data_IF_524087696273
#
_entry.id   IF_524087696273
#
_cell.length_a   1.000
_cell.length_b   1.000
_cell.length_c   1.000
_cell.angle_alpha   90.00
_cell.angle_beta   90.00
_cell.angle_gamma   90.00
#
_symmetry.space_group_name_H-M   'P 1'
#
loop_
_entity.id
_entity.type
_entity.pdbx_description
1 polymer ?
#
# COMPACT_ATOMS: atom_id res chain seq x y z
N UNK A 1 18.20 -10.36 -32.86
CA UNK A 1 19.45 -9.91 -33.10
C UNK A 1 20.64 -10.04 -32.59
N UNK A 2 21.75 -10.76 -32.79
CA UNK A 2 22.87 -11.37 -32.34
C UNK A 2 23.35 -9.99 -32.19
N UNK A 3 23.96 -10.02 -31.13
CA UNK A 3 24.56 -8.49 -30.69
C UNK A 3 26.58 -9.29 -30.44
N UNK A 4 27.13 -9.14 -31.30
CA UNK A 4 28.31 -8.74 -31.21
C UNK A 4 29.33 -8.52 -30.08
N UNK A 5 30.25 -9.25 -29.70
CA UNK A 5 31.20 -8.25 -28.83
C UNK A 5 32.43 -7.90 -29.23
N UNK A 6 32.42 -6.61 -30.28
CA UNK A 6 33.64 -6.24 -30.34
C UNK A 6 33.75 -4.75 -30.49
N UNK A 7 33.41 -3.69 -29.39
CA UNK A 7 34.05 -2.34 -29.28
C UNK A 7 34.64 -2.01 -27.88
N UNK A 8 35.74 -1.31 -28.20
CA UNK A 8 36.74 -0.54 -27.52
C UNK A 8 35.89 0.30 -26.14
N UNK A 9 36.30 0.59 -25.24
CA UNK A 9 35.99 1.16 -24.30
C UNK A 9 35.84 2.45 -24.38
N UNK A 10 35.13 3.14 -24.92
CA UNK A 10 35.11 4.66 -24.62
C UNK A 10 34.27 4.93 -24.09
N UNK A 11 34.82 6.48 -23.01
CA UNK A 11 34.55 6.59 -21.76
C UNK A 11 33.09 6.53 -20.89
N UNK A 12 33.14 5.66 -20.09
CA UNK A 12 31.54 5.87 -19.57
C UNK A 12 31.46 7.66 -19.13
N UNK A 13 30.37 7.77 -19.86
CA UNK A 13 29.95 9.41 -19.60
C UNK A 13 30.35 9.08 -17.90
N UNK A 14 30.36 10.90 -17.62
CA UNK A 14 30.71 11.01 -16.24
C UNK A 14 29.69 10.69 -15.30
N UNK A 15 29.25 10.25 -14.40
CA UNK A 15 28.14 9.92 -12.98
C UNK A 15 27.60 11.18 -13.78
N UNK A 16 26.22 10.49 -14.15
CA UNK A 16 25.48 11.57 -14.13
C UNK A 16 25.08 11.72 -12.87
N UNK A 17 24.94 12.35 -11.84
CA UNK A 17 25.11 12.89 -10.53
C UNK A 17 23.63 13.05 -10.84
N UNK A 18 22.67 11.71 -10.06
CA UNK A 18 21.24 11.42 -10.41
C UNK A 18 20.45 12.48 -9.24
N UNK A 19 19.63 13.46 -9.46
CA UNK A 19 19.22 14.32 -8.76
C UNK A 19 18.53 13.51 -7.92
N UNK A 20 19.15 13.68 -6.65
CA UNK A 20 18.82 13.44 -5.49
C UNK A 20 17.85 13.84 -4.36
N UNK A 21 16.47 13.25 -4.45
CA UNK A 21 15.48 14.03 -3.72
C UNK A 21 15.91 13.72 -2.11
N UNK A 22 16.31 15.21 -1.27
CA UNK A 22 16.46 15.00 0.02
C UNK A 22 15.36 14.14 0.93
N UNK A 23 16.54 13.37 2.05
CA UNK A 23 15.04 12.85 2.99
C UNK A 23 14.21 14.14 3.55
N UNK A 24 14.65 15.29 3.78
CA UNK A 24 14.16 16.05 4.24
C UNK A 24 12.70 16.71 3.45
N UNK A 25 12.84 16.41 2.26
CA UNK A 25 11.70 16.41 1.09
C UNK A 25 10.90 15.23 0.91
N UNK A 26 10.87 14.32 0.96
CA UNK A 26 10.40 13.24 0.92
C UNK A 26 9.74 13.05 2.51
N UNK A 27 10.17 13.36 3.69
CA UNK A 27 9.72 13.76 5.14
C UNK A 27 8.68 14.84 4.88
N UNK A 28 8.62 15.84 3.99
CA UNK A 28 7.78 17.47 3.65
C UNK A 28 6.59 17.29 2.68
N UNK A 29 6.81 16.27 1.93
CA UNK A 29 5.64 15.79 1.27
C UNK A 29 5.44 14.48 1.57
N UNK A 30 5.54 13.93 2.65
CA UNK A 30 4.82 12.58 3.11
C UNK A 30 3.33 12.29 3.05
N UNK A 31 2.45 11.82 2.87
CA UNK A 31 1.47 11.88 3.19
C UNK A 31 0.80 11.00 4.52
N UNK A 32 0.05 12.17 5.05
CA UNK A 32 -0.58 11.97 6.42
C UNK A 32 -1.97 10.49 5.85
N UNK A 33 -1.40 9.12 6.01
CA UNK A 33 -2.50 7.76 5.94
C UNK A 33 -3.21 7.82 7.57
N UNK A 34 -4.77 7.77 6.96
CA UNK A 34 -5.47 7.44 7.93
C UNK A 34 -5.52 5.68 7.58
N UNK A 35 -5.69 4.56 8.91
CA UNK A 35 -6.57 3.49 9.17
C UNK A 35 -8.07 3.48 9.32
N UNK A 36 -8.89 2.61 8.72
CA UNK A 36 -10.09 2.52 8.68
C UNK A 36 -10.52 2.28 10.42
N UNK A 37 -11.37 3.15 11.24
CA UNK A 37 -12.04 2.89 12.66
C UNK A 37 -11.64 1.56 12.94
N UNK A 38 -12.65 0.44 11.98
CA UNK A 38 -12.94 -0.91 12.24
C UNK A 38 -11.15 -2.08 11.42
N UNK A 39 -10.47 -1.14 10.98
CA UNK A 39 -9.36 -2.12 10.38
C UNK A 39 -8.68 -2.73 11.67
N UNK A 40 -8.19 -4.16 11.44
CA UNK A 40 -7.45 -4.65 12.04
C UNK A 40 -5.87 -5.47 11.23
N UNK A 41 -6.05 -5.33 10.12
CA UNK A 41 -4.90 -5.83 9.68
C UNK A 41 -4.20 -4.39 8.93
N UNK A 42 -3.01 -3.99 10.24
CA UNK A 42 -2.34 -3.16 10.16
C UNK A 42 -0.87 -3.07 9.44
N UNK A 43 -0.46 -1.77 8.34
CA UNK A 43 0.82 -1.98 7.93
C UNK A 43 1.93 -2.93 8.26
N UNK A 44 3.06 -3.51 8.27
CA UNK A 44 3.65 -4.14 8.92
C UNK A 44 5.21 -3.88 7.95
N UNK A 45 6.25 -4.06 8.60
CA UNK A 45 7.54 -4.23 7.63
C UNK A 45 7.86 -5.45 7.05
N UNK A 46 8.65 -5.73 5.96
CA UNK A 46 9.21 -6.60 5.14
C UNK A 46 9.17 -7.97 5.56
N UNK A 47 10.73 -7.32 6.48
CA UNK A 47 11.52 -8.23 7.48
C UNK A 47 10.52 -9.08 8.10
N UNK A 48 8.94 -8.26 9.26
CA UNK A 48 8.60 -8.49 9.75
C UNK A 48 7.49 -9.91 9.32
N UNK A 49 6.99 -9.66 8.43
CA UNK A 49 5.98 -10.28 7.02
C UNK A 49 7.04 -11.36 7.22
N UNK A 50 8.15 -11.66 6.72
CA UNK A 50 8.93 -12.78 6.12
C UNK A 50 9.66 -13.80 7.50
N UNK A 51 9.60 -12.84 8.66
CA UNK A 51 9.91 -13.42 9.75
C UNK A 51 8.48 -14.67 10.61
N UNK A 52 7.62 -14.09 10.08
CA UNK A 52 6.51 -14.24 10.06
C UNK A 52 5.74 -15.35 9.12
N UNK A 53 6.52 -15.59 8.03
CA UNK A 53 6.02 -16.66 7.09
C UNK A 53 7.19 -17.97 7.17
N UNK A 54 6.21 -18.84 6.54
CA UNK A 54 6.60 -20.05 5.65
C UNK A 54 7.44 -19.95 4.47
N UNK A 55 8.25 -20.93 3.83
CA UNK A 55 8.36 -20.56 1.96
C UNK A 55 8.14 -22.07 1.84
N UNK A 56 7.15 -21.69 0.58
CA UNK A 56 7.04 -22.69 -0.01
C UNK A 56 7.23 -23.00 -1.63
N UNK A 57 7.64 -23.90 -2.64
CA UNK A 57 8.09 -23.96 -3.84
C UNK A 57 6.81 -23.73 -4.42
N UNK A 58 6.71 -23.82 -5.69
CA UNK A 58 5.46 -23.26 -6.83
C UNK A 58 4.63 -24.45 -6.92
N UNK A 59 4.81 -25.97 -6.40
CA UNK A 59 3.83 -27.01 -6.33
C UNK A 59 3.45 -27.43 -4.89
N UNK A 60 3.72 -26.08 -4.05
CA UNK A 60 3.16 -26.21 -2.66
C UNK A 60 3.56 -27.41 -1.35
N UNK A 61 4.64 -27.44 -1.84
CA UNK A 61 5.47 -28.12 -0.80
C UNK A 61 6.73 -27.09 -0.18
N UNK A 62 6.58 -27.27 1.44
CA UNK A 62 7.43 -26.37 2.28
C UNK A 62 8.62 -26.54 1.56
N UNK A 63 9.46 -25.41 1.98
CA UNK A 63 11.18 -25.60 1.79
C UNK A 63 11.66 -25.05 3.60
N UNK A 64 10.73 -24.51 3.90
CA UNK A 64 11.32 -23.48 5.41
C UNK A 64 10.04 -23.47 6.22
N UNK A 65 9.87 -23.56 7.21
CA UNK A 65 9.45 -23.36 8.45
C UNK A 65 9.48 -21.54 8.96
N UNK A 66 10.68 -21.03 8.97
CA UNK A 66 10.84 -19.95 9.21
C UNK A 66 12.24 -19.58 8.40
N UNK A 67 11.97 -18.26 7.71
CA UNK A 67 12.81 -17.42 6.53
C UNK A 67 13.08 -16.31 7.29
N UNK A 68 14.59 -16.04 6.75
CA UNK A 68 14.85 -14.09 6.75
C UNK A 68 14.69 -14.03 4.91
N UNK A 69 15.35 -12.58 5.42
CA UNK A 69 15.29 -11.96 3.65
C UNK A 69 16.99 -12.33 2.84
N UNK A 70 17.97 -13.25 3.55
CA UNK A 70 19.24 -13.67 3.07
C UNK A 70 18.91 -15.37 2.29
N UNK A 71 17.28 -15.75 3.35
CA UNK A 71 17.22 -17.39 2.81
C UNK A 71 16.32 -16.92 1.61
N UNK A 72 15.59 -16.00 1.42
CA UNK A 72 14.55 -15.27 0.69
C UNK A 72 16.05 -15.52 -0.84
N UNK A 73 16.72 -14.91 -0.82
CA UNK A 73 18.11 -14.65 -1.74
C UNK A 73 18.55 -16.13 -2.64
N UNK A 74 18.31 -16.79 -1.84
CA UNK A 74 18.85 -18.40 -1.67
C UNK A 74 18.01 -19.25 -2.46
N UNK A 75 16.74 -18.68 -2.79
CA UNK A 75 15.49 -19.33 -3.38
C UNK A 75 14.72 -18.63 -3.94
N UNK A 76 15.42 -17.93 -5.58
CA UNK A 76 15.10 -17.15 -5.82
C UNK A 76 14.16 -17.34 -7.49
N UNK A 77 13.72 -19.27 -7.62
CA UNK A 77 13.07 -19.64 -8.23
C UNK A 77 11.29 -19.28 -8.52
N UNK A 78 11.25 -18.99 -9.74
CA UNK A 78 10.13 -18.59 -10.09
C UNK A 78 8.98 -19.35 -9.23
N UNK A 79 7.66 -18.82 -8.68
CA UNK A 79 6.27 -19.40 -8.41
C UNK A 79 6.78 -20.18 -6.97
N UNK A 80 8.22 -19.55 -6.18
CA UNK A 80 7.92 -19.76 -4.88
C UNK A 80 7.58 -18.68 -4.47
N UNK A 81 6.67 -19.12 -3.04
CA UNK A 81 6.02 -18.06 -2.39
C UNK A 81 5.93 -18.24 -1.05
N UNK A 82 5.51 -16.60 0.05
CA UNK A 82 5.33 -17.02 1.10
C UNK A 82 3.68 -17.16 1.37
N UNK A 83 4.57 -17.55 2.79
CA UNK A 83 2.48 -18.41 3.50
C UNK A 83 2.75 -17.92 5.21
N UNK A 84 1.84 -16.29 4.89
CA UNK A 84 1.73 -16.08 6.85
C UNK A 84 1.75 -17.70 7.96
N UNK A 85 2.34 -18.08 8.82
CA UNK A 85 2.76 -18.81 9.52
C UNK A 85 0.98 -18.92 10.53
N UNK A 86 0.28 -18.24 10.84
CA UNK A 86 -0.66 -18.30 11.28
C UNK A 86 -1.74 -16.95 10.88
N UNK A 87 -3.18 -17.25 12.05
CA UNK A 87 -4.03 -15.72 11.81
C UNK A 87 -3.28 -14.34 12.94
N UNK A 88 -2.77 -14.88 13.54
CA UNK A 88 -2.02 -13.37 14.69
C UNK A 88 -1.14 -12.72 13.58
N UNK A 89 -0.48 -13.30 12.70
CA UNK A 89 0.93 -12.86 11.45
C UNK A 89 -0.19 -12.08 10.52
N UNK A 90 -1.82 -11.81 10.54
CA UNK A 90 -2.55 -11.44 10.09
C UNK A 90 -2.27 -9.57 10.19
N UNK A 91 -2.30 -9.80 11.40
CA UNK A 91 -2.39 -8.84 11.71
C UNK A 91 -1.68 -7.67 11.99
N UNK A 92 -0.65 -7.65 11.14
CA UNK A 92 0.34 -6.94 11.16
C UNK A 92 1.30 -6.38 12.54
N UNK A 93 2.00 -5.01 12.30
CA UNK A 93 2.53 -4.52 13.43
C UNK A 93 2.04 -3.95 14.69
N UNK A 94 2.12 -4.25 15.91
CA UNK A 94 1.44 -3.68 16.62
C UNK A 94 1.75 -2.19 17.03
N UNK A 95 0.10 -1.45 17.17
CA UNK A 95 0.66 -0.23 17.16
C UNK A 95 1.54 0.16 18.65
N UNK A 96 2.62 1.07 18.33
CA UNK A 96 3.22 1.57 19.78
C UNK A 96 2.23 3.08 19.75
N UNK A 97 1.78 3.65 21.39
CA UNK A 97 1.72 4.38 21.84
C UNK A 97 0.33 5.02 21.35
N UNK A 98 -0.73 3.61 20.61
CA UNK A 98 -1.66 4.11 19.57
C UNK A 98 -1.52 4.67 18.10
N UNK A 99 -0.18 4.43 17.50
CA UNK A 99 0.15 4.88 16.56
C UNK A 99 0.71 2.97 15.71
N UNK A 100 0.56 3.43 14.45
CA UNK A 100 1.33 2.60 13.44
C UNK A 100 2.44 3.22 13.27
N UNK A 101 3.52 2.41 13.55
CA UNK A 101 5.50 2.66 13.62
C UNK A 101 6.16 1.38 12.33
N UNK A 102 4.91 0.96 11.25
CA UNK A 102 5.62 0.34 10.28
C UNK A 102 6.52 1.27 9.30
N UNK A 103 7.61 1.18 8.45
CA UNK A 103 8.25 2.10 7.57
C UNK A 103 7.50 1.95 6.14
N UNK A 104 7.50 3.04 5.63
CA UNK A 104 6.74 3.48 4.57
C UNK A 104 8.37 3.51 3.65
N UNK A 105 8.05 2.77 2.61
CA UNK A 105 9.27 2.66 1.45
C UNK A 105 9.07 4.04 0.24
N UNK A 106 9.61 4.73 0.06
CA UNK A 106 9.81 5.86 -1.02
C UNK A 106 10.73 5.49 -1.91
N UNK A 107 10.28 5.15 -3.45
CA UNK A 107 10.63 5.37 -4.41
C UNK A 107 11.01 6.97 -4.88
N UNK A 108 11.99 7.88 -5.63
CA UNK A 108 11.62 9.30 -5.93
C UNK A 108 12.10 9.21 -7.30
N UNK A 109 11.13 9.62 -8.14
CA UNK A 109 11.49 9.60 -9.78
C UNK A 109 11.72 11.12 -10.21
N UNK A 110 13.05 11.27 -10.38
CA UNK A 110 13.54 12.57 -11.29
C UNK A 110 13.39 13.01 -12.29
N UNK A 111 13.87 12.17 -13.32
CA UNK A 111 13.80 12.26 -14.72
C UNK A 111 12.71 12.96 -15.10
N UNK A 112 11.15 13.51 -14.81
CA UNK A 112 10.88 14.52 -15.89
C UNK A 112 11.14 15.77 -15.33
N UNK A 113 11.35 16.08 -16.64
CA UNK A 113 11.60 18.10 -16.84
C UNK A 113 10.82 18.99 -15.60
N UNK A 114 9.68 18.17 -15.89
CA UNK A 114 8.65 19.83 -15.45
C UNK A 114 8.15 19.44 -13.04
N UNK A 115 8.60 17.92 -12.82
CA UNK A 115 8.30 17.73 -11.56
C UNK A 115 9.23 16.34 -10.99
N UNK A 116 9.27 16.31 -9.71
CA UNK A 116 9.91 15.22 -9.38
C UNK A 116 8.97 14.11 -8.57
N UNK A 117 8.17 13.27 -8.98
CA UNK A 117 7.68 12.21 -8.37
C UNK A 117 8.27 11.37 -6.94
N UNK A 118 7.35 11.34 -6.32
CA UNK A 118 7.32 10.62 -5.04
C UNK A 118 6.21 9.68 -4.52
N UNK A 119 6.92 8.34 -4.71
CA UNK A 119 6.25 6.94 -4.12
C UNK A 119 5.83 6.33 -3.12
N UNK A 120 5.59 6.81 -2.35
CA UNK A 120 5.11 5.92 -1.15
C UNK A 120 4.59 4.73 -1.39
N UNK A 121 5.41 3.47 -0.24
CA UNK A 121 4.60 2.24 -0.38
C UNK A 121 4.46 1.91 1.08
N UNK A 122 3.07 1.47 1.19
CA UNK A 122 2.68 0.92 2.43
C UNK A 122 2.68 -0.71 2.08
N UNK A 123 3.16 -1.56 2.85
CA UNK A 123 3.09 -3.09 3.11
C UNK A 123 1.92 -3.40 4.28
N UNK A 124 1.07 -4.26 3.66
CA UNK A 124 0.09 -4.94 4.92
C UNK A 124 0.49 -6.79 4.22
N UNK A 125 0.98 -7.07 5.26
CA UNK A 125 1.02 -8.68 5.23
C UNK A 125 -0.32 -9.47 4.90
N UNK A 126 -1.36 -8.93 5.08
CA UNK A 126 -2.82 -9.62 4.88
C UNK A 126 -3.71 -8.15 4.33
N UNK A 127 -4.35 -8.16 3.33
CA UNK A 127 -5.43 -7.43 3.11
C UNK A 127 -6.60 -7.63 3.51
N UNK A 128 -6.96 -8.27 4.12
CA UNK A 128 -8.23 -8.51 4.79
C UNK A 128 -9.28 -9.22 3.96
N UNK A 129 -10.70 -9.04 3.76
CA UNK A 129 -11.60 -10.02 3.38
C UNK A 129 -12.52 -9.39 2.48
N UNK A 130 -12.88 -9.60 1.70
CA UNK A 130 -13.81 -9.00 0.59
C UNK A 130 -15.25 -8.01 1.56
N UNK A 131 -14.93 -7.00 1.34
CA UNK A 131 -16.73 -6.95 2.29
C UNK A 131 -18.10 -6.86 1.58
N UNK A 132 -18.96 -7.38 1.72
CA UNK A 132 -19.93 -6.94 1.36
C UNK A 132 -21.53 -6.53 2.08
N UNK A 133 -22.38 -6.12 1.64
CA UNK A 133 -23.48 -4.79 2.14
C UNK A 133 -24.64 -5.67 2.11
N UNK A 134 -25.51 -5.64 3.50
CA UNK A 134 -26.49 -6.73 3.22
C UNK A 134 -27.56 -5.77 3.98
N UNK A 135 -28.86 -6.01 3.97
CA UNK A 135 -29.89 -5.55 4.97
C UNK A 135 -30.39 -6.55 5.59
N UNK A 136 -30.55 -6.03 6.76
CA UNK A 136 -31.02 -6.97 8.22
C UNK A 136 -32.30 -6.26 8.81
N UNK A 137 -33.63 -6.85 8.91
CA UNK A 137 -34.66 -7.01 9.59
C UNK A 137 -34.62 -6.72 10.96
N UNK A 138 -34.49 -5.41 11.37
CA UNK A 138 -35.34 -5.56 12.59
C UNK A 138 -36.23 -5.49 13.78
N UNK A 139 -36.40 -6.76 14.20
CA UNK A 139 -38.17 -6.59 14.75
C UNK A 139 -38.81 -5.23 15.59
N UNK A 140 -37.55 -5.25 16.28
CA UNK A 140 -37.64 -4.05 17.48
C UNK A 140 -38.36 -2.98 16.81
N UNK A 141 -38.06 -2.85 15.88
CA UNK A 141 -37.97 -1.51 15.41
C UNK A 141 -38.91 -1.44 13.98
N UNK A 142 -38.95 -2.56 13.18
CA UNK A 142 -39.47 -2.92 12.07
C UNK A 142 -39.66 -2.51 11.22
N UNK A 143 -37.97 -2.39 10.98
CA UNK A 143 -37.44 -1.31 10.03
C UNK A 143 -35.94 -2.45 9.61
N UNK A 144 -35.32 -2.23 8.46
CA UNK A 144 -34.48 -2.71 7.62
C UNK A 144 -33.04 -1.27 7.88
N UNK A 145 -31.94 -2.05 8.48
CA UNK A 145 -30.55 -1.17 8.27
C UNK A 145 -29.66 -2.15 7.66
N UNK A 146 -29.04 -1.47 7.23
CA UNK A 146 -27.72 -2.12 6.28
C UNK A 146 -26.84 -2.00 7.23
N UNK A 147 -25.56 -2.96 6.82
CA UNK A 147 -24.66 -3.83 7.81
C UNK A 147 -23.69 -4.36 6.80
N UNK A 148 -22.73 -4.01 6.70
CA UNK A 148 -21.55 -4.70 6.12
C UNK A 148 -21.34 -6.08 6.67
N UNK A 149 -20.34 -7.06 6.16
CA UNK A 149 -20.21 -8.30 6.43
C UNK A 149 -18.94 -8.51 6.01
N UNK A 150 -18.02 -9.09 6.21
CA UNK A 150 -16.80 -10.04 5.78
C UNK A 150 -16.89 -10.78 5.18
N UNK A 151 -17.00 -11.40 3.59
CA UNK A 151 -16.55 -13.10 3.16
C UNK A 151 -15.25 -13.30 3.67
N UNK A 152 -14.99 -14.34 4.65
CA UNK A 152 -13.89 -14.59 4.91
C UNK A 152 -13.30 -16.00 3.87
N UNK A 153 -13.64 -16.07 3.25
CA UNK A 153 -13.51 -17.18 2.33
C UNK A 153 -13.16 -16.56 0.62
N UNK A 154 -13.47 -15.08 0.82
CA UNK A 154 -13.07 -14.53 -0.48
C UNK A 154 -12.43 -12.86 -0.52
N UNK A 155 -11.47 -13.30 -1.63
CA UNK A 155 -10.98 -11.48 -1.48
C UNK A 155 -9.63 -11.40 -0.71
N UNK A 156 -9.67 -12.37 -0.08
CA UNK A 156 -8.31 -12.19 1.01
C UNK A 156 -6.67 -12.46 0.67
N UNK A 157 -5.57 -11.95 0.41
CA UNK A 157 -4.42 -12.37 0.25
C UNK A 157 -3.37 -11.72 0.75
N UNK A 158 -2.02 -12.43 0.99
CA UNK A 158 -0.96 -12.21 2.09
C UNK A 158 -0.11 -11.17 0.55
N UNK A 159 0.84 -10.30 1.52
CA UNK A 159 1.96 -9.97 0.85
C UNK A 159 0.81 -8.64 -0.31
N UNK A 160 0.40 -7.45 0.66
CA UNK A 160 -0.24 -6.40 -0.20
C UNK A 160 0.55 -5.51 -0.27
N UNK A 161 0.49 -4.76 -1.30
CA UNK A 161 1.52 -3.34 -1.44
C UNK A 161 0.47 -2.20 -2.00
N UNK A 162 0.81 -1.19 -1.03
CA UNK A 162 -0.43 -0.41 -1.32
C UNK A 162 0.59 1.10 -1.74
N UNK A 163 -0.01 2.04 -2.35
CA UNK A 163 1.10 3.07 -3.10
C UNK A 163 0.09 4.77 -3.09
N UNK A 164 0.99 5.69 -2.52
CA UNK A 164 0.86 6.83 -3.13
C UNK A 164 1.61 7.75 -4.05
N UNK A 165 1.07 8.42 -4.85
CA UNK A 165 2.17 8.93 -5.29
C UNK A 165 1.66 10.63 -5.69
N UNK A 166 2.81 11.76 -4.63
CA UNK A 166 2.99 12.47 -4.90
C UNK A 166 3.82 13.23 -6.04
N UNK A 167 3.05 14.04 -6.89
CA UNK A 167 4.08 14.71 -7.88
C UNK A 167 4.64 16.39 -7.27
N UNK A 168 5.62 16.45 -7.28
CA UNK A 168 6.14 18.04 -6.47
C UNK A 168 6.67 18.90 -7.60
N UNK A 169 6.98 20.01 -7.34
CA UNK A 169 7.61 21.20 -8.33
C UNK A 169 9.52 20.87 -8.00
N UNK A 170 10.19 20.80 -9.25
CA UNK A 170 11.30 21.14 -9.20
C UNK A 170 12.30 21.76 -8.03
N UNK A 171 11.28 23.17 -7.64
CA UNK A 171 12.05 23.71 -6.49
C UNK A 171 11.89 22.94 -5.44
N UNK A 172 10.90 21.21 -5.03
CA UNK A 172 10.20 21.58 -4.24
C UNK A 172 9.42 22.39 -2.75
N UNK A 173 8.79 23.05 -3.65
CA UNK A 173 8.05 23.98 -2.65
C UNK A 173 6.67 23.80 -2.84
N UNK A 174 5.60 22.75 -4.03
CA UNK A 174 4.27 22.48 -4.03
C UNK A 174 4.14 21.71 -4.38
N UNK A 175 3.44 20.84 -3.83
CA UNK A 175 2.41 19.56 -4.49
C UNK A 175 2.08 20.17 -6.13
N UNK A 176 1.85 19.18 -6.63
CA UNK A 176 1.27 19.44 -8.30
C UNK A 176 0.41 18.47 -8.48
N UNK A 177 0.37 17.29 -7.95
CA UNK A 177 -0.69 16.44 -8.13
C UNK A 177 -0.57 15.05 -7.21
N UNK A 178 -1.57 14.43 -6.26
CA UNK A 178 -1.16 13.46 -6.06
C UNK A 178 -2.52 12.11 -6.72
N UNK A 179 -1.60 11.06 -6.95
CA UNK A 179 -2.21 9.88 -7.35
C UNK A 179 -2.71 8.89 -6.30
N UNK A 180 -4.07 8.77 -6.01
CA UNK A 180 -4.47 7.44 -5.07
C UNK A 180 -4.85 6.63 -5.67
N UNK A 181 -3.78 5.43 -5.76
CA UNK A 181 -3.96 3.72 -6.43
C UNK A 181 -5.07 3.27 -5.86
N UNK A 182 -5.64 2.22 -6.53
CA UNK A 182 -6.61 0.86 -6.34
C UNK A 182 -6.87 0.07 -7.01
N UNK A 183 -5.65 -1.24 -6.51
CA UNK A 183 -6.76 -2.42 -7.29
C UNK A 183 -5.44 -2.73 -8.26
N UNK A 184 -5.61 -2.00 -9.55
CA UNK A 184 -5.20 -2.25 -11.10
C UNK A 184 -4.17 -0.77 -11.27
N UNK A 185 -3.47 -1.18 -12.31
CA UNK A 185 -3.18 -0.31 -12.80
C UNK A 185 -3.88 0.42 -13.48
N UNK A 186 -3.79 1.86 -13.18
CA UNK A 186 -4.28 3.24 -14.14
C UNK A 186 -6.04 2.97 -13.90
N UNK A 187 -6.44 2.72 -12.46
CA UNK A 187 -7.88 2.49 -11.98
C UNK A 187 -7.83 3.89 -10.63
N UNK A 188 -6.91 4.33 -10.32
CA UNK A 188 -6.44 5.05 -9.35
C UNK A 188 -6.72 6.73 -10.10
N UNK A 189 -6.87 7.09 -9.49
CA UNK A 189 -7.20 8.86 -9.52
C UNK A 189 -6.55 9.84 -9.75
N UNK A 190 -5.82 10.65 -10.39
CA UNK A 190 -5.30 12.01 -9.97
C UNK A 190 -6.05 12.97 -9.30
N UNK A 191 -5.48 14.01 -8.16
CA UNK A 191 -6.00 14.66 -7.55
C UNK A 191 -5.13 16.16 -7.65
N UNK A 192 -5.46 17.26 -8.36
CA UNK A 192 -4.98 18.79 -8.25
C UNK A 192 -4.98 19.29 -6.53
N UNK A 193 -3.76 20.03 -6.48
CA UNK A 193 -3.79 20.64 -4.89
C UNK A 193 -4.97 21.89 -5.03
N UNK A 194 -6.16 21.69 -4.56
CA UNK A 194 -6.67 22.33 -4.25
C UNK A 194 -7.34 23.47 -3.16
N UNK A 195 -5.89 23.14 -1.57
CA UNK A 195 -5.90 23.81 -0.78
C UNK A 195 -4.39 24.11 -0.48
N UNK A 196 -3.82 25.28 -0.32
CA UNK A 196 -2.30 25.41 0.60
C UNK A 196 -2.29 24.10 1.81
N UNK A 197 -2.91 23.29 2.32
CA UNK A 197 -2.91 22.42 3.00
C UNK A 197 -2.25 20.83 2.25
N UNK A 198 -2.50 21.38 1.17
CA UNK A 198 -2.39 20.06 0.01
C UNK A 198 -0.72 19.49 -0.21
N UNK A 199 0.47 20.39 1.11
CA UNK A 199 1.48 20.23 1.03
C UNK A 199 1.46 18.59 1.48
N UNK A 200 0.51 17.90 2.38
CA UNK A 200 1.08 16.49 2.85
C UNK A 200 -0.61 16.15 2.79
N UNK A 201 -0.93 15.50 1.50
CA UNK A 201 -1.87 14.72 1.06
C UNK A 201 -2.24 13.77 2.59
N UNK A 202 -3.92 14.36 2.94
CA UNK A 202 -4.38 13.49 3.35
C UNK A 202 -4.70 12.15 2.66
N UNK A 203 -4.38 10.46 3.40
CA UNK A 203 -4.90 9.74 2.33
C UNK A 203 -5.36 8.71 3.19
N UNK A 204 -6.87 8.32 3.01
CA UNK A 204 -7.70 7.75 3.40
C UNK A 204 -7.61 6.13 2.75
N UNK A 205 -7.38 4.88 3.29
CA UNK A 205 -7.40 3.56 3.26
C UNK A 205 -9.10 2.51 2.86
N UNK A 206 -8.97 1.70 2.27
CA UNK A 206 -10.30 1.16 2.10
C UNK A 206 -10.52 0.20 3.61
N UNK A 207 -11.64 0.25 4.32
CA UNK A 207 -11.53 -1.34 5.15
C UNK A 207 -11.10 -2.57 4.61
N UNK A 208 -10.20 -3.18 5.21
CA UNK A 208 -9.95 -4.46 4.47
C UNK A 208 -8.79 -4.13 2.70
N UNK A 209 -9.78 -3.61 1.89
CA UNK A 209 -9.04 -3.55 0.35
C UNK A 209 -8.05 -2.90 -0.16
N UNK A 210 -7.78 -1.58 1.45
CA UNK A 210 -7.04 -0.75 1.14
C UNK A 210 -6.44 0.65 0.15
N UNK A 211 -7.21 0.00 -0.80
CA UNK A 211 -7.67 1.18 -1.85
C UNK A 211 -7.58 2.76 -1.36
N UNK A 212 -7.13 3.76 -1.65
CA UNK A 212 -7.02 4.89 -1.60
C UNK A 212 -7.86 6.14 -1.98
N UNK A 213 -8.26 6.96 -1.53
CA UNK A 213 -8.69 7.72 -1.53
C UNK A 213 -8.62 9.37 -0.91
N UNK A 214 -8.61 10.03 -1.46
CA UNK A 214 -8.51 11.59 -0.84
C UNK A 214 -9.78 12.80 -0.04
N UNK A 215 -10.52 11.49 0.35
CA UNK A 215 -11.74 11.61 1.11
C UNK A 215 -12.12 10.47 1.65
N UNK A 216 -12.66 10.96 2.92
CA UNK A 216 -13.88 10.39 3.78
C UNK A 216 -15.04 10.25 3.31
N UNK A 217 -15.56 8.91 2.36
CA UNK A 217 -16.40 8.53 2.36
C UNK A 217 -16.96 6.77 1.85
N UNK A 218 -18.22 6.45 1.89
CA UNK A 218 -18.88 5.47 1.58
C UNK A 218 -18.53 5.13 0.16
N UNK A 219 -17.99 4.19 -0.55
CA UNK A 219 -17.57 4.04 -1.77
C UNK A 219 -17.95 2.94 -2.11
N UNK A 220 -19.43 3.08 -2.72
CA UNK A 220 -19.77 1.16 -3.36
C UNK A 220 -19.57 1.19 -4.53
N UNK A 221 -18.86 0.23 -5.01
CA UNK A 221 -18.81 -0.41 -6.30
C UNK A 221 -19.48 -1.45 -7.55
N UNK A 222 -20.73 -0.83 -7.44
CA UNK A 222 -21.51 -1.37 -8.69
C UNK A 222 -22.89 -2.12 -7.77
N UNK A 223 -23.67 -1.69 -7.31
CA UNK A 223 -25.43 -2.37 -7.32
C UNK A 223 -25.33 -3.49 -8.50
N UNK A 224 -25.46 -4.73 -7.75
CA UNK A 224 -25.86 -6.04 -9.19
C UNK A 224 -27.59 -5.40 -8.65
N UNK A 225 -27.93 -5.09 -9.68
CA UNK A 225 -29.56 -4.43 -9.64
C UNK A 225 -30.22 -5.61 -9.59
N UNK A 226 -30.99 -5.70 -8.18
CA UNK A 226 -32.13 -6.25 -7.84
C UNK A 226 -32.39 -6.45 -6.50
N UNK A 227 -33.32 -6.05 -6.00
CA UNK A 227 -33.97 -6.31 -5.18
C UNK A 227 -33.99 -7.34 -4.00
N UNK A 228 -32.90 -7.66 -3.42
CA UNK A 228 -32.34 -8.53 -2.47
C UNK A 228 -31.26 -9.28 -2.25
N UNK A 229 -30.46 -8.97 -3.23
CA UNK A 229 -28.62 -9.66 -3.20
C UNK A 229 -27.78 -8.25 -2.34
N UNK A 230 -26.80 -9.12 -1.89
CA UNK A 230 -25.64 -8.51 -1.36
C UNK A 230 -24.85 -7.61 -2.12
N UNK A 231 -24.46 -6.19 -1.70
CA UNK A 231 -23.61 -5.52 -2.66
C UNK A 231 -22.44 -6.06 -2.56
N UNK A 232 -21.65 -6.14 -3.14
CA UNK A 232 -20.21 -5.78 -2.94
C UNK A 232 -19.84 -4.49 -2.77
N UNK A 233 -18.59 -4.61 -1.40
CA UNK A 233 -18.40 -2.92 -1.30
C UNK A 233 -16.69 -2.89 -1.88
N UNK A 234 -16.28 -2.43 -3.21
CA UNK A 234 -14.78 -1.87 -2.91
C UNK A 234 -13.88 -1.39 -1.53
N UNK A 235 -14.24 -1.36 -0.36
CA UNK A 235 -14.04 -1.34 1.32
C UNK A 235 -14.85 0.30 1.22
N UNK A 236 -14.78 0.44 2.85
CA UNK A 236 -15.14 1.39 3.24
C UNK A 236 -14.26 2.63 4.04
N UNK A 237 -14.50 3.94 3.95
CA UNK A 237 -13.54 4.78 4.63
C UNK A 237 -14.24 5.42 5.48
N UNK A 238 -13.84 5.74 6.88
CA UNK A 238 -14.26 6.01 8.07
C UNK A 238 -12.87 5.76 9.30
N UNK A 239 -12.37 6.54 9.83
CA UNK A 239 -11.71 6.50 10.49
C UNK A 239 -11.38 7.11 11.88
N UNK A 240 -10.34 6.59 13.05
CA UNK A 240 -10.21 6.73 14.33
C UNK A 240 -8.23 6.48 14.86
N UNK A 241 -7.60 6.09 13.35
CA UNK A 241 -6.54 5.54 13.84
C UNK A 241 -5.23 6.56 12.55
N UNK A 242 -4.00 7.35 13.51
CA UNK A 242 -3.61 8.02 12.32
C UNK A 242 -2.02 6.98 12.04
N UNK A 243 -1.22 6.75 10.85
CA UNK A 243 -0.29 6.39 10.82
C UNK A 243 0.59 7.55 11.07
N UNK A 244 1.78 7.27 11.95
CA UNK A 244 2.59 8.74 11.80
C UNK A 244 3.95 8.12 10.87
N UNK A 245 4.08 9.13 10.03
CA UNK A 245 4.92 8.92 8.96
C UNK A 245 6.06 9.96 9.90
N UNK A 246 6.19 10.72 10.57
CA UNK A 246 7.31 11.69 11.43
C UNK A 246 7.62 11.04 12.71
N UNK A 247 7.51 10.00 12.63
CA UNK A 247 8.16 8.65 13.65
C UNK A 247 9.68 9.09 13.82
N UNK A 248 10.65 9.66 13.92
CA UNK A 248 12.25 9.84 14.57
C UNK A 248 13.10 9.17 13.82
N UNK A 249 12.72 8.49 13.34
CA UNK A 249 13.63 6.71 12.59
C UNK A 249 13.42 7.35 10.83
N UNK A 250 15.07 7.06 10.17
CA UNK A 250 15.12 7.73 9.25
C UNK A 250 14.66 6.40 8.20
N UNK A 251 13.99 6.87 7.26
CA UNK A 251 13.28 6.43 6.11
C UNK A 251 14.53 4.82 5.72
N UNK A 252 14.19 4.17 5.41
CA UNK A 252 14.53 2.68 4.94
C UNK A 252 14.72 3.19 2.95
N UNK A 253 15.90 3.73 2.56
CA UNK A 253 15.71 3.77 0.63
C UNK A 253 16.10 2.70 0.26
N UNK A 254 15.05 1.79 -0.99
CA UNK A 254 15.77 0.78 -1.37
C UNK A 254 15.97 1.34 -2.87
N UNK A 255 17.06 1.60 -3.80
CA UNK A 255 17.57 1.69 -4.67
C UNK A 255 17.55 0.38 -5.78
N UNK A 256 16.94 0.46 -6.55
CA UNK A 256 17.27 -1.05 -7.64
C UNK A 256 18.29 -0.41 -8.70
N UNK A 257 19.52 -0.90 -8.38
CA UNK A 257 20.31 -0.85 -9.57
C UNK A 257 19.91 -0.89 -11.19
#
# INVERSE_FOLDING_TARGET
MILDATQTPDRLPAAVTRQTVDQAVIRKFAPRVYLHREERFLPTSVEHFVQNSRLFNGKGELIAESITLDDLAKHPEEGNYLQLKDSSARLGMPLQNGKCVPPIYVKANCEHDAYDELIYMFFFGFSGYQMFRGSIFRIKTLSYVKRNFEWRDFGGHEGDWEHITVRISKNHQSVLGVYYARHEYGKGNWSAPGSPDYNYPNVYLALNSHASYGQEAIITTKSIEEAAVPSLTAGMVRWLKTVDVTANESPVMYAST
#
